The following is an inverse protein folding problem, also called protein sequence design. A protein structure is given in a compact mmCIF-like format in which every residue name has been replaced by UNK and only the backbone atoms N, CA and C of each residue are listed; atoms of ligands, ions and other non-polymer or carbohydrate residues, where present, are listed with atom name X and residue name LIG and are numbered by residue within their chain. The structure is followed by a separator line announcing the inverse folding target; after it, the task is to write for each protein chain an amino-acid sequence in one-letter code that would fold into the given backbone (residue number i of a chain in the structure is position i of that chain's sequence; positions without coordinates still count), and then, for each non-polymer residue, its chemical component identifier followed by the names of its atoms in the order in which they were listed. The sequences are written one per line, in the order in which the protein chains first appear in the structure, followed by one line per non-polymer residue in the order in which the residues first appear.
data_IF_431800459716
#
_entry.id   IF_431800459716
#
_cell.length_a   1.000
_cell.length_b   1.000
_cell.length_c   1.000
_cell.angle_alpha   90.00
_cell.angle_beta   90.00
_cell.angle_gamma   90.00
#
_symmetry.space_group_name_H-M   'P 1'
#
loop_
_entity.id
_entity.type
_entity.pdbx_description
1 polymer ?
#
# COMPACT_ATOMS: atom_id res chain seq x y z
N UNK A 1 102.85 8.72 -12.49
CA UNK A 1 102.11 9.21 -13.62
C UNK A 1 100.25 8.45 -12.85
N UNK A 2 99.36 8.57 -11.85
CA UNK A 2 98.43 8.15 -11.99
C UNK A 2 97.43 8.81 -11.88
N UNK A 3 96.35 7.80 -12.52
CA UNK A 3 95.03 8.33 -13.04
C UNK A 3 94.26 8.46 -12.02
N UNK A 4 93.53 9.35 -11.47
CA UNK A 4 92.21 9.08 -10.69
C UNK A 4 91.07 9.02 -11.38
N UNK A 5 90.11 7.98 -11.21
CA UNK A 5 88.70 7.64 -12.16
C UNK A 5 87.54 8.00 -10.83
N UNK A 6 87.19 8.97 -11.29
CA UNK A 6 86.17 9.43 -10.09
C UNK A 6 84.71 8.79 -10.75
N UNK A 7 84.50 7.85 -9.89
CA UNK A 7 82.86 7.23 -10.15
C UNK A 7 81.94 8.47 -9.40
N UNK A 8 81.26 9.29 -9.80
CA UNK A 8 79.95 9.48 -9.35
C UNK A 8 78.61 8.45 -9.34
N UNK A 9 78.27 8.81 -8.07
CA UNK A 9 76.88 7.20 -7.67
C UNK A 9 75.47 8.27 -7.64
N UNK A 10 75.10 7.99 -8.84
CA UNK A 10 73.77 8.68 -9.15
C UNK A 10 72.65 7.80 -8.09
N UNK A 11 72.43 8.78 -6.99
CA UNK A 11 70.97 8.13 -5.78
C UNK A 11 69.92 8.70 -6.62
N UNK A 12 69.23 7.74 -7.41
CA UNK A 12 67.59 7.71 -7.33
C UNK A 12 66.69 7.98 -6.16
N UNK A 13 66.19 8.52 -6.07
CA UNK A 13 65.29 8.90 -5.32
C UNK A 13 63.35 8.47 -5.42
N UNK A 14 63.29 7.31 -5.07
CA UNK A 14 61.86 7.06 -5.21
C UNK A 14 60.73 8.15 -4.61
N UNK A 15 60.63 8.79 -5.25
CA UNK A 15 59.41 9.59 -4.37
C UNK A 15 57.88 8.41 -4.64
N UNK A 16 57.30 8.03 -3.79
CA UNK A 16 56.10 6.65 -3.85
C UNK A 16 54.83 8.15 -3.08
N UNK A 17 54.02 8.47 -4.29
CA UNK A 17 53.01 9.47 -4.26
C UNK A 17 51.96 8.04 -3.82
N UNK A 18 52.12 8.58 -2.78
CA UNK A 18 51.15 7.21 -1.86
C UNK A 18 49.25 8.62 -2.28
N UNK A 19 48.54 8.16 -2.95
CA UNK A 19 47.13 8.90 -3.35
C UNK A 19 46.40 8.25 -2.10
N UNK A 20 45.77 9.36 -1.41
CA UNK A 20 44.68 8.93 -0.09
C UNK A 20 43.76 7.98 -0.94
N UNK A 21 43.11 6.94 -1.22
CA UNK A 21 41.81 6.46 -1.69
C UNK A 21 40.62 7.21 -0.36
N UNK A 22 40.05 7.86 -1.09
CA UNK A 22 38.87 7.99 -1.02
C UNK A 22 37.77 7.04 -0.75
N UNK A 23 37.53 6.61 0.98
CA UNK A 23 36.81 5.52 0.86
C UNK A 23 35.54 6.11 1.16
N UNK A 24 34.84 6.14 0.15
CA UNK A 24 32.95 6.56 0.31
C UNK A 24 33.14 5.85 1.00
N UNK A 25 32.55 6.66 2.48
CA UNK A 25 31.52 5.68 3.35
C UNK A 25 29.90 5.93 2.69
N UNK A 26 29.93 4.58 2.20
CA UNK A 26 28.23 4.35 2.36
C UNK A 26 27.45 4.96 3.76
N UNK A 27 27.04 6.08 3.77
CA UNK A 27 26.39 6.15 4.95
C UNK A 27 25.50 5.34 4.85
N UNK A 28 24.96 4.52 5.87
CA UNK A 28 23.99 3.80 5.86
C UNK A 28 22.95 4.72 5.50
N UNK A 29 21.99 4.13 4.91
CA UNK A 29 20.54 4.80 4.02
C UNK A 29 20.09 4.87 5.53
N UNK A 30 19.26 6.62 5.82
CA UNK A 30 18.68 6.53 7.49
C UNK A 30 17.75 5.44 7.26
N UNK A 31 17.43 4.97 7.94
CA UNK A 31 16.25 3.51 8.50
C UNK A 31 15.14 4.94 8.48
N UNK A 32 13.82 4.12 8.06
CA UNK A 32 12.72 5.12 7.65
C UNK A 32 12.05 4.88 8.99
N UNK A 33 11.98 5.58 9.80
CA UNK A 33 11.41 5.20 11.76
C UNK A 33 9.79 5.80 11.68
N UNK A 34 9.01 6.04 10.27
CA UNK A 34 7.88 6.23 10.31
C UNK A 34 6.82 5.10 10.86
N UNK A 35 5.65 5.24 11.47
CA UNK A 35 5.18 4.10 11.54
C UNK A 35 4.72 3.50 10.69
N UNK A 36 4.70 2.13 10.05
CA UNK A 36 4.02 1.73 9.18
C UNK A 36 2.44 0.54 9.17
N UNK A 37 1.80 0.97 8.51
CA UNK A 37 0.24 0.23 8.65
C UNK A 37 0.60 -0.35 7.17
N UNK A 38 -0.69 -1.59 7.22
CA UNK A 38 -1.02 -2.76 6.06
C UNK A 38 -1.86 -2.43 6.47
N UNK A 39 -2.97 -2.93 4.90
CA UNK A 39 -4.74 -2.90 5.16
C UNK A 39 -5.26 -4.42 4.56
N UNK A 40 -5.35 -5.20 5.17
CA UNK A 40 -5.83 -6.77 4.55
C UNK A 40 -7.33 -6.20 4.06
N UNK A 41 -7.30 -7.42 3.03
CA UNK A 41 -8.77 -7.29 2.50
C UNK A 41 -10.21 -7.41 3.70
N UNK A 42 -10.88 -6.92 3.15
CA UNK A 42 -12.41 -6.57 3.95
C UNK A 42 -13.00 -8.48 4.13
N UNK A 43 -13.73 -8.62 4.62
CA UNK A 43 -14.47 -10.05 5.13
C UNK A 43 -15.77 -9.09 4.35
N UNK A 44 -16.61 -10.29 3.59
CA UNK A 44 -17.87 -9.63 2.58
C UNK A 44 -18.79 -10.64 3.79
N UNK A 45 -19.33 -9.78 4.35
CA UNK A 45 -20.36 -10.11 5.64
C UNK A 45 -22.06 -10.44 5.48
N UNK A 46 -22.22 -9.98 3.97
CA UNK A 46 -23.61 -9.86 2.41
C UNK A 46 -23.98 -11.47 2.70
N UNK A 47 -25.09 -11.73 2.33
CA UNK A 47 -26.24 -13.12 2.06
C UNK A 47 -26.54 -12.89 0.84
N UNK A 48 -26.65 -14.09 0.46
CA UNK A 48 -27.33 -14.57 -0.62
C UNK A 48 -26.85 -13.18 -2.28
N UNK A 49 -27.54 -13.30 -2.89
CA UNK A 49 -27.30 -12.40 -4.12
C UNK A 49 -26.05 -11.37 -3.55
N UNK A 50 -26.40 -10.29 -2.87
CA UNK A 50 -25.89 -9.13 -2.26
C UNK A 50 -24.37 -10.02 -2.22
N UNK A 51 -24.28 -11.14 -1.31
CA UNK A 51 -22.66 -11.65 -1.28
C UNK A 51 -21.79 -11.82 -2.52
N UNK A 52 -22.53 -11.90 -3.46
CA UNK A 52 -21.48 -12.41 -5.12
C UNK A 52 -21.31 -11.00 -5.84
N UNK A 53 -22.55 -9.73 -5.67
CA UNK A 53 -22.72 -9.18 -5.69
C UNK A 53 -21.77 -7.64 -5.83
N UNK A 54 -21.20 -7.95 -4.43
CA UNK A 54 -20.30 -6.75 -3.40
C UNK A 54 -19.35 -7.33 -3.25
N UNK A 55 -18.84 -9.17 -3.64
CA UNK A 55 -17.22 -9.63 -3.49
C UNK A 55 -16.18 -8.75 -3.64
N UNK A 56 -16.31 -8.00 -4.64
CA UNK A 56 -15.19 -7.42 -5.51
C UNK A 56 -14.56 -6.41 -4.45
N UNK A 57 -15.80 -5.67 -3.46
CA UNK A 57 -15.64 -4.43 -2.58
C UNK A 57 -14.30 -5.10 -1.42
N UNK A 58 -13.88 -6.49 -1.74
CA UNK A 58 -12.80 -6.98 -0.56
C UNK A 58 -11.48 -6.24 -0.48
N UNK A 59 -11.48 -6.41 -1.62
CA UNK A 59 -9.77 -5.82 -2.39
C UNK A 59 -10.24 -4.35 -2.38
N UNK A 60 -10.92 -3.91 -3.04
CA UNK A 60 -11.50 -2.21 -3.31
C UNK A 60 -11.30 -1.48 -2.18
N UNK A 61 -11.73 -1.77 -1.15
CA UNK A 61 -11.93 -1.39 0.23
C UNK A 61 -10.71 -1.00 0.65
N UNK A 62 -10.02 -2.00 0.82
CA UNK A 62 -8.55 -1.96 0.70
C UNK A 62 -7.80 -1.32 0.67
N UNK A 63 -7.60 -1.20 -0.91
CA UNK A 63 -7.40 -0.69 -1.86
C UNK A 63 -7.60 1.32 -1.48
N UNK A 64 -8.70 1.52 -1.50
CA UNK A 64 -9.34 3.11 -1.11
C UNK A 64 -8.14 3.41 -0.15
N UNK A 65 -8.96 2.39 1.23
CA UNK A 65 -8.24 2.87 2.50
C UNK A 65 -6.62 3.18 2.62
N UNK A 66 -5.86 2.69 1.65
CA UNK A 66 -4.76 2.28 1.68
C UNK A 66 -4.54 3.90 0.74
N UNK A 67 -4.86 4.32 -0.04
CA UNK A 67 -4.82 5.77 -0.89
C UNK A 67 -4.96 6.37 0.31
N UNK A 68 -6.22 6.83 1.04
CA UNK A 68 -6.31 8.01 1.94
C UNK A 68 -5.77 7.87 2.88
N UNK A 69 -4.99 6.57 3.19
CA UNK A 69 -4.14 6.74 4.76
C UNK A 69 -2.40 7.18 3.90
N UNK A 70 -2.36 6.77 2.74
CA UNK A 70 -0.99 7.46 2.20
C UNK A 70 -1.39 8.87 1.85
N UNK A 71 -2.42 9.49 1.86
CA UNK A 71 -2.41 11.31 2.06
C UNK A 71 -1.60 11.51 3.20
N UNK A 72 -1.39 10.97 4.74
CA UNK A 72 -0.20 11.36 5.61
C UNK A 72 1.22 10.81 5.43
N UNK A 73 2.05 12.08 4.72
CA UNK A 73 3.81 11.62 4.49
C UNK A 73 4.00 10.95 6.16
N UNK A 74 3.95 11.14 7.08
CA UNK A 74 4.38 10.98 8.00
C UNK A 74 4.37 9.72 8.96
N UNK A 75 3.74 8.68 8.03
CA UNK A 75 3.37 7.42 8.19
C UNK A 75 4.36 6.86 7.17
N UNK A 76 4.41 5.34 6.64
CA UNK A 76 4.72 4.49 5.45
C UNK A 76 3.49 3.30 5.63
N UNK A 77 2.83 3.52 4.67
CA UNK A 77 1.71 2.37 4.14
C UNK A 77 2.33 1.61 2.88
N UNK A 78 2.13 0.21 3.55
CA UNK A 78 2.19 -0.89 2.47
C UNK A 78 1.63 -0.94 1.20
N UNK A 79 1.74 -0.94 0.28
CA UNK A 79 1.28 -0.90 -0.98
C UNK A 79 0.53 -2.15 -1.15
N UNK A 80 -0.95 -2.21 -1.75
CA UNK A 80 -1.61 -3.67 -1.77
C UNK A 80 -1.00 -4.84 -2.66
N UNK A 81 -0.12 -4.19 -3.68
CA UNK A 81 0.71 -5.58 -4.56
C UNK A 81 1.69 -5.90 -3.46
N UNK A 82 2.07 -5.65 -2.74
CA UNK A 82 3.19 -6.19 -1.59
C UNK A 82 2.39 -7.24 -0.39
N UNK A 83 0.89 -7.52 -0.03
CA UNK A 83 0.44 -7.82 1.02
C UNK A 83 0.08 -8.92 0.18
N UNK A 84 -0.73 -8.58 -1.11
CA UNK A 84 -0.81 -9.70 -2.46
C UNK A 84 0.20 -10.65 -2.39
N UNK A 85 0.97 -10.52 -3.00
CA UNK A 85 2.13 -11.17 -3.43
C UNK A 85 2.65 -12.23 -1.83
N UNK A 86 2.24 -11.32 -0.72
CA UNK A 86 2.87 -12.16 0.38
C UNK A 86 2.11 -13.13 0.89
N UNK A 87 0.43 -12.86 0.65
CA UNK A 87 -0.99 -13.82 0.79
C UNK A 87 -0.79 -14.80 0.11
N UNK A 88 -0.59 -14.94 -1.68
CA UNK A 88 -0.29 -15.47 -2.29
C UNK A 88 0.99 -16.65 -2.06
N UNK A 89 1.67 -16.15 -1.74
CA UNK A 89 3.27 -17.11 -1.32
C UNK A 89 2.94 -17.75 0.06
N UNK A 90 2.34 -17.44 1.01
CA UNK A 90 1.99 -18.43 2.53
C UNK A 90 0.52 -19.12 1.79
N UNK A 91 0.41 -19.45 0.24
CA UNK A 91 -1.28 -20.15 0.52
C UNK A 91 -2.22 -20.08 1.03
N UNK A 92 -2.37 -18.38 1.71
CA UNK A 92 -3.42 -17.92 2.51
C UNK A 92 -3.71 -17.99 0.68
N UNK A 93 -5.18 -18.22 0.74
CA UNK A 93 -6.57 -17.68 -0.10
C UNK A 93 -7.14 -16.48 0.14
N UNK A 94 -6.69 -15.80 -1.22
CA UNK A 94 -7.52 -14.36 -0.94
C UNK A 94 -9.16 -14.53 -0.50
N UNK A 95 -9.46 -15.58 -0.97
CA UNK A 95 -10.79 -16.12 -0.13
C UNK A 95 -10.62 -16.42 1.48
N UNK A 96 -10.20 -16.63 2.06
CA UNK A 96 -10.01 -16.83 3.22
C UNK A 96 -10.38 -15.81 4.57
N UNK A 97 -11.59 -16.06 5.52
CA UNK A 97 -11.64 -15.10 6.38
C UNK A 97 -10.88 -14.81 6.66
N UNK A 98 -9.90 -13.45 6.91
CA UNK A 98 -9.17 -12.38 7.66
C UNK A 98 -9.52 -12.07 8.69
N UNK A 99 -8.92 -13.21 10.10
CA UNK A 99 -8.63 -12.55 11.26
C UNK A 99 -7.51 -12.23 12.04
N UNK A 100 -7.92 -11.47 13.13
CA UNK A 100 -6.49 -11.15 14.39
C UNK A 100 -5.38 -12.30 14.02
N UNK A 101 -5.45 -13.54 14.07
CA UNK A 101 -4.01 -14.26 14.01
C UNK A 101 -3.58 -14.12 13.01
N UNK A 102 -4.43 -14.05 11.61
CA UNK A 102 -4.02 -13.71 10.68
C UNK A 102 -3.14 -12.62 9.80
N UNK A 103 -4.06 -11.59 10.56
CA UNK A 103 -3.60 -10.11 10.16
C UNK A 103 -2.42 -9.64 10.97
N UNK A 104 -2.33 -10.11 12.58
CA UNK A 104 -0.85 -10.21 12.96
C UNK A 104 0.03 -11.27 12.57
N UNK A 105 0.33 -12.07 11.96
CA UNK A 105 1.13 -13.25 11.28
C UNK A 105 1.53 -12.37 9.99
N UNK A 106 0.59 -11.70 8.92
CA UNK A 106 0.99 -11.34 8.32
C UNK A 106 1.67 -9.94 8.54
N UNK A 107 1.36 -9.37 9.22
CA UNK A 107 1.67 -8.18 9.71
C UNK A 107 3.36 -8.17 10.02
N UNK A 108 3.44 -9.42 10.88
CA UNK A 108 5.16 -9.34 11.39
C UNK A 108 5.95 -9.73 10.14
N UNK A 109 5.35 -10.75 8.98
CA UNK A 109 6.26 -10.83 7.90
C UNK A 109 6.13 -9.70 7.06
N UNK A 110 5.78 -8.96 6.87
CA UNK A 110 5.90 -7.51 6.41
C UNK A 110 6.42 -7.06 6.94
N UNK A 111 7.08 -6.95 8.41
CA UNK A 111 7.53 -6.07 9.28
C UNK A 111 6.84 -4.80 9.32
N UNK A 112 5.48 -4.73 9.85
CA UNK A 112 4.85 -3.29 9.80
C UNK A 112 4.02 -3.16 11.20
N UNK A 113 3.97 -1.90 12.13
CA UNK A 113 3.70 -1.90 13.29
C UNK A 113 1.91 -2.19 13.20
N UNK A 114 1.53 -1.64 12.55
CA UNK A 114 -0.13 -1.69 12.51
C UNK A 114 -0.62 -2.47 11.17
N UNK A 115 -2.02 -3.10 11.45
CA UNK A 115 -2.28 -4.08 10.27
C UNK A 115 -3.69 -3.64 10.75
N UNK A 116 -4.59 -3.20 9.62
CA UNK A 116 -5.70 -3.18 9.78
C UNK A 116 -6.56 -3.99 8.85
N UNK A 117 -7.97 -4.93 9.44
CA UNK A 117 -8.45 -5.51 8.93
C UNK A 117 -10.02 -5.27 8.89
N UNK A 118 -10.86 -6.16 8.21
CA UNK A 118 -12.46 -5.74 8.26
C UNK A 118 -13.01 -6.48 8.13
N UNK A 119 -14.87 -5.91 8.11
CA UNK A 119 -15.85 -6.66 7.49
C UNK A 119 -16.63 -5.67 7.09
N UNK A 120 -17.57 -5.65 5.72
CA UNK A 120 -18.73 -5.12 5.35
C UNK A 120 -19.89 -5.62 5.11
N UNK A 121 -21.14 -5.57 5.22
CA UNK A 121 -22.44 -5.34 5.46
C UNK A 121 -23.24 -4.62 4.84
N UNK A 122 -24.47 -4.85 3.64
CA UNK A 122 -25.05 -3.78 3.24
C UNK A 122 -26.21 -4.33 3.78
N UNK A 123 -27.49 -3.64 4.20
CA UNK A 123 -28.92 -4.00 4.21
C UNK A 123 -29.67 -3.96 2.96
N UNK A 124 -30.64 -4.13 3.08
CA UNK A 124 -31.42 -3.80 2.18
C UNK A 124 -32.10 -2.48 1.46
N UNK A 125 -31.40 -1.68 1.85
CA UNK A 125 -31.87 -0.28 1.59
C UNK A 125 -30.54 0.71 1.50
N UNK A 126 -29.72 -0.29 1.00
CA UNK A 126 -28.34 0.33 0.69
C UNK A 126 -27.63 0.57 1.50
N UNK A 127 -27.50 0.68 2.57
CA UNK A 127 -26.78 1.37 3.90
C UNK A 127 -26.03 0.41 4.60
N UNK A 128 -24.28 0.54 3.69
CA UNK A 128 -23.42 -0.20 4.39
C UNK A 128 -23.07 0.09 5.92
N UNK A 129 -22.51 -0.76 5.95
CA UNK A 129 -21.61 -0.55 7.16
C UNK A 129 -20.25 -1.50 7.30
N UNK A 130 -19.15 -0.99 8.03
CA UNK A 130 -18.05 -1.22 7.92
C UNK A 130 -17.29 -1.53 9.27
N UNK A 131 -16.84 -2.26 9.66
CA UNK A 131 -15.75 -2.78 11.00
C UNK A 131 -14.62 -3.17 10.71
N UNK A 132 -13.76 -1.97 11.26
CA UNK A 132 -12.40 -2.38 10.80
C UNK A 132 -11.65 -2.06 12.59
N UNK A 133 -11.09 -2.84 12.96
CA UNK A 133 -10.28 -3.20 13.94
C UNK A 133 -8.70 -2.98 13.02
N UNK A 134 -7.86 -2.70 14.02
CA UNK A 134 -6.55 -2.18 14.35
C UNK A 134 -6.03 -3.00 14.59
N UNK A 135 -4.50 -4.17 14.31
CA UNK A 135 -3.72 -4.60 15.81
C UNK A 135 -2.28 -3.86 15.57
N UNK A 136 -2.11 -3.89 16.90
CA UNK A 136 -0.78 -3.42 16.86
C UNK A 136 0.44 -4.92 16.73
N UNK A 137 1.10 -5.26 15.77
CA UNK A 137 1.68 -6.36 15.49
C UNK A 137 2.66 -7.19 16.15
N UNK A 138 3.48 -5.95 17.11
CA UNK A 138 4.12 -6.32 18.03
C UNK A 138 3.37 -7.08 19.34
N UNK A 139 2.64 -6.46 20.02
CA UNK A 139 1.68 -7.43 20.57
C UNK A 139 0.72 -8.35 20.48
N UNK A 140 0.08 -8.49 19.26
CA UNK A 140 -0.38 -9.35 18.73
C UNK A 140 -2.24 -8.38 18.97
N UNK A 141 -2.37 -7.13 20.27
CA UNK A 141 -3.65 -7.06 20.71
C UNK A 141 -4.10 -5.77 19.80
N UNK A 142 -5.37 -6.29 19.44
CA UNK A 142 -6.42 -5.25 19.38
C UNK A 142 -6.09 -3.57 19.56
N UNK A 143 -5.82 -3.06 18.61
CA UNK A 143 -5.37 -1.26 19.57
C UNK A 143 -6.37 -0.49 19.36
N UNK A 144 -7.09 -0.37 18.40
CA UNK A 144 -8.42 0.39 18.23
C UNK A 144 -9.72 0.26 17.32
N UNK A 145 -10.80 -0.42 17.46
CA UNK A 145 -11.41 -0.99 15.94
C UNK A 145 -12.63 0.64 15.83
N UNK A 146 -12.39 0.46 14.56
CA UNK A 146 -13.82 1.75 14.23
C UNK A 146 -15.13 1.22 13.25
N UNK A 147 -16.18 2.05 13.74
CA UNK A 147 -16.99 1.53 12.79
C UNK A 147 -17.96 2.66 11.95
N UNK A 148 -18.24 2.33 11.08
CA UNK A 148 -18.49 3.56 10.19
C UNK A 148 -19.87 3.04 9.57
N UNK A 149 -20.96 4.02 8.90
CA UNK A 149 -22.30 3.45 8.49
C UNK A 149 -22.92 4.60 7.67
N UNK A 150 -22.71 3.93 6.24
CA UNK A 150 -23.34 5.19 5.24
C UNK A 150 -24.36 5.18 4.18
N UNK A 151 -25.04 5.51 3.34
CA UNK A 151 -25.88 4.85 2.39
C UNK A 151 -24.84 4.47 1.21
N UNK A 152 -24.48 3.77 0.21
CA UNK A 152 -23.49 3.14 -0.60
C UNK A 152 -23.23 4.85 -2.03
N UNK A 153 -24.57 5.44 -2.05
CA UNK A 153 -24.14 6.89 -2.48
C UNK A 153 -23.06 7.85 -1.57
N UNK A 154 -23.29 7.68 -0.28
CA UNK A 154 -22.09 8.30 0.77
C UNK A 154 -20.64 7.73 0.61
N UNK A 155 -20.16 6.30 -0.01
CA UNK A 155 -19.20 5.39 0.30
C UNK A 155 -17.78 5.98 0.20
N UNK A 156 -17.41 7.01 -0.60
CA UNK A 156 -16.58 7.60 -0.79
C UNK A 156 -15.55 8.70 0.72
N UNK A 157 -17.03 9.11 1.23
CA UNK A 157 -16.90 9.81 2.38
C UNK A 157 -17.10 8.80 3.56
N UNK A 158 -17.69 7.85 3.71
CA UNK A 158 -17.64 7.03 4.38
C UNK A 158 -16.01 6.02 4.31
N UNK A 159 -15.18 6.18 3.37
CA UNK A 159 -13.98 5.51 3.98
C UNK A 159 -12.97 6.21 4.01
N UNK A 160 -12.83 8.04 3.54
CA UNK A 160 -12.32 9.18 3.93
C UNK A 160 -12.20 9.56 5.82
N UNK A 161 -13.50 9.46 6.14
CA UNK A 161 -14.32 9.44 7.25
C UNK A 161 -13.29 8.16 8.25
N UNK A 162 -13.93 6.99 7.50
CA UNK A 162 -12.89 5.31 8.27
C UNK A 162 -11.15 5.91 8.27
N UNK A 163 -10.45 6.44 7.43
CA UNK A 163 -9.14 6.33 7.24
C UNK A 163 -8.88 7.50 8.40
N UNK A 164 -9.61 8.68 8.92
CA UNK A 164 -9.28 9.75 9.80
C UNK A 164 -9.13 9.35 10.46
N UNK A 165 -10.67 8.29 11.28
CA UNK A 165 -10.74 8.14 12.54
C UNK A 165 -9.53 6.86 12.75
N UNK A 166 -9.04 6.09 11.95
CA UNK A 166 -8.24 4.82 12.15
C UNK A 166 -6.93 5.37 12.39
N UNK A 167 -6.47 6.33 11.84
CA UNK A 167 -5.02 7.26 12.07
C UNK A 167 -5.19 7.96 13.39
N UNK A 168 -6.32 8.54 13.97
CA UNK A 168 -6.46 9.08 15.12
C UNK A 168 -6.48 7.77 16.22
N UNK A 169 -7.53 7.00 16.15
CA UNK A 169 -7.66 5.71 17.12
C UNK A 169 -6.20 4.92 17.31
N UNK A 170 -5.34 4.79 16.12
CA UNK A 170 -4.17 4.36 16.52
C UNK A 170 -3.13 5.11 16.73
N UNK A 171 -2.88 6.63 16.88
CA UNK A 171 -2.33 7.24 17.82
C UNK A 171 -0.86 7.29 16.90
N UNK A 172 -1.42 7.80 15.87
CA UNK A 172 -0.66 7.62 14.22
C UNK A 172 -0.37 9.79 14.39
N UNK A 173 0.91 9.92 13.82
CA UNK A 173 0.83 11.44 13.42
C UNK A 173 -0.06 12.04 12.74
N UNK A 174 -0.64 13.31 13.61
CA UNK A 174 -2.23 14.12 12.44
C UNK A 174 -1.76 13.71 11.20
N UNK A 175 -2.97 13.66 10.19
CA UNK A 175 -3.17 13.46 8.82
C UNK A 175 -3.06 15.26 8.32
N UNK A 176 -2.32 15.47 7.36
CA UNK A 176 -2.80 16.73 6.81
C UNK A 176 -4.10 17.47 6.51
N UNK A 177 -4.23 18.00 7.12
CA UNK A 177 -5.54 18.76 6.60
C UNK A 177 -5.56 19.05 5.29
N UNK A 178 -7.20 18.09 4.78
CA UNK A 178 -7.42 18.04 3.37
C UNK A 178 -7.55 19.75 3.26
N UNK A 179 -7.19 20.72 1.95
CA UNK A 179 -7.61 21.78 1.90
C UNK A 179 -9.30 21.59 1.31
N UNK A 180 -10.23 22.08 1.53
CA UNK A 180 -11.65 21.59 0.85
C UNK A 180 -11.92 22.36 -0.65
N UNK A 181 -10.86 22.07 -1.60
CA UNK A 181 -10.89 21.94 -2.90
C UNK A 181 -11.19 20.47 -3.13
N UNK A 182 -12.75 20.50 -3.01
CA UNK A 182 -13.49 19.14 -3.03
C UNK A 182 -13.11 18.87 -4.63
N UNK A 183 -11.82 17.98 -5.28
CA UNK A 183 -11.88 16.90 -5.85
C UNK A 183 -13.65 16.40 -5.43
N UNK A 184 -13.96 16.07 -6.81
CA UNK A 184 -15.17 15.33 -6.69
C UNK A 184 -14.92 14.07 -6.32
N UNK A 185 -15.68 13.00 -5.74
CA UNK A 185 -15.09 11.45 -5.21
C UNK A 185 -16.27 10.88 -6.12
N UNK A 186 -15.30 9.81 -6.50
CA UNK A 186 -16.32 9.17 -7.20
C UNK A 186 -17.07 8.43 -6.50
N UNK A 187 -18.85 8.34 -7.50
CA UNK A 187 -19.73 7.48 -7.35
C UNK A 187 -19.11 6.16 -6.71
N UNK A 188 -20.77 5.25 -6.27
CA UNK A 188 -20.63 4.20 -6.18
C UNK A 188 -20.03 2.91 -7.03
N UNK A 189 -20.95 3.35 -8.51
CA UNK A 189 -20.38 2.44 -9.55
C UNK A 189 -19.54 2.89 -9.84
N UNK A 190 -18.42 3.43 -9.92
CA UNK A 190 -17.18 3.85 -9.98
C UNK A 190 -16.49 2.90 -9.17
N UNK A 191 -16.86 2.78 -8.18
CA UNK A 191 -15.75 2.57 -7.10
C UNK A 191 -16.11 0.59 -7.41
N UNK A 192 -17.07 0.10 -7.63
CA UNK A 192 -17.52 -1.20 -8.19
C UNK A 192 -16.80 -1.64 -9.31
N UNK A 193 -16.77 -0.51 -10.43
CA UNK A 193 -15.68 -1.02 -11.67
C UNK A 193 -14.75 -1.25 -11.19
N UNK A 194 -13.97 -0.34 -10.44
CA UNK A 194 -12.53 0.01 -9.91
C UNK A 194 -12.17 -1.39 -9.24
N UNK A 195 -13.07 -2.14 -8.55
CA UNK A 195 -12.97 -2.98 -7.29
C UNK A 195 -13.16 -4.64 -8.10
N UNK A 196 -13.90 -4.51 -9.03
CA UNK A 196 -13.97 -5.87 -9.92
C UNK A 196 -13.08 -5.96 -11.11
N UNK A 197 -11.96 -4.47 -11.44
CA UNK A 197 -10.75 -4.52 -12.69
C UNK A 197 -9.57 -4.94 -11.14
N UNK A 198 -9.53 -4.97 -10.10
CA UNK A 198 -9.09 -5.17 -8.93
C UNK A 198 -8.84 -6.73 -8.83
N UNK A 199 -10.27 -7.55 -8.85
CA UNK A 199 -10.58 -8.96 -8.47
C UNK A 199 -9.82 -9.96 -9.99
N UNK A 200 -10.39 -8.76 -11.05
CA UNK A 200 -9.79 -9.88 -12.37
C UNK A 200 -8.50 -9.70 -12.19
N UNK A 201 -7.83 -8.69 -11.86
CA UNK A 201 -6.03 -8.39 -11.75
C UNK A 201 -5.32 -9.87 -10.85
N UNK A 202 -5.88 -9.65 -10.05
CA UNK A 202 -6.02 -10.65 -8.45
C UNK A 202 -5.91 -11.92 -9.28
N UNK A 203 -7.13 -12.11 -9.99
CA UNK A 203 -7.37 -13.42 -10.89
C UNK A 203 -6.23 -13.90 -12.18
N UNK A 204 -5.44 -12.72 -12.16
CA UNK A 204 -4.26 -13.04 -13.27
C UNK A 204 -4.41 -12.87 -14.88
N UNK A 205 -6.23 -11.98 -14.80
CA UNK A 205 -6.86 -11.67 -16.07
C UNK A 205 -6.80 -10.16 -16.50
N UNK A 206 -5.28 -9.87 -16.75
CA UNK A 206 -5.00 -8.53 -16.79
C UNK A 206 -5.89 -7.72 -18.08
N UNK A 207 -6.11 -8.62 -19.49
CA UNK A 207 -6.84 -7.68 -19.98
C UNK A 207 -8.26 -7.37 -19.41
N UNK A 208 -9.06 -8.31 -19.25
CA UNK A 208 -10.41 -8.07 -18.33
C UNK A 208 -10.52 -6.50 -17.19
N UNK A 209 -8.78 -6.64 -16.50
CA UNK A 209 -8.86 -5.69 -15.43
C UNK A 209 -8.44 -4.22 -16.53
N UNK A 210 -7.90 -4.52 -17.39
CA UNK A 210 -7.93 -2.89 -18.07
C UNK A 210 -8.86 -2.67 -18.83
N UNK A 211 -9.93 -3.01 -19.02
CA UNK A 211 -11.10 -2.92 -19.41
C UNK A 211 -11.77 -2.38 -18.55
N UNK A 212 -12.07 -2.77 -17.49
CA UNK A 212 -12.53 -2.47 -16.02
C UNK A 212 -12.05 -0.92 -15.80
N UNK A 213 -10.82 -1.16 -15.17
CA UNK A 213 -10.08 0.43 -15.14
C UNK A 213 -10.32 1.13 -16.14
N UNK A 214 -10.34 1.16 -17.57
CA UNK A 214 -10.95 2.40 -18.73
C UNK A 214 -12.37 2.27 -18.30
N UNK A 215 -13.12 1.24 -18.53
CA UNK A 215 -14.67 1.72 -17.89
C UNK A 215 -14.68 2.56 -16.69
N UNK A 216 -13.79 2.48 -15.78
CA UNK A 216 -14.08 3.32 -14.41
C UNK A 216 -13.66 5.17 -15.19
N UNK A 217 -13.01 5.05 -15.42
CA UNK A 217 -12.13 6.16 -16.12
C UNK A 217 -13.10 6.97 -16.82
N UNK A 218 -13.88 5.98 -17.83
CA UNK A 218 -14.79 6.81 -19.02
C UNK A 218 -16.18 7.29 -17.95
N UNK A 219 -16.13 7.26 -17.01
CA UNK A 219 -17.29 7.32 -15.54
C UNK A 219 -16.62 8.56 -14.92
N UNK A 220 -15.49 8.46 -14.30
CA UNK A 220 -15.32 9.45 -13.59
C UNK A 220 -13.49 9.59 -13.86
N UNK A 221 -13.34 10.80 -15.11
CA UNK A 221 -11.81 10.87 -15.35
C UNK A 221 -10.78 11.13 -14.40
N UNK A 222 -10.81 11.42 -13.07
CA UNK A 222 -10.32 11.77 -12.06
C UNK A 222 -9.81 11.38 -11.20
N UNK A 223 -10.44 10.08 -11.37
CA UNK A 223 -10.26 8.65 -10.50
C UNK A 223 -8.72 8.43 -10.25
N UNK A 224 -7.71 9.27 -9.56
CA UNK A 224 -6.75 8.87 -9.85
C UNK A 224 -6.03 7.37 -9.02
N UNK A 225 -6.83 6.91 -8.65
CA UNK A 225 -6.23 4.94 -8.35
C UNK A 225 -6.23 4.10 -9.45
N UNK A 226 -7.86 4.44 -10.37
CA UNK A 226 -7.80 3.82 -11.41
C UNK A 226 -6.69 4.69 -12.49
N UNK A 227 -6.01 5.30 -12.98
CA UNK A 227 -5.23 6.13 -13.72
C UNK A 227 -3.53 5.42 -13.17
N UNK A 228 -3.37 5.02 -11.62
CA UNK A 228 -2.01 4.41 -11.21
C UNK A 228 -2.25 3.08 -11.82
N UNK A 229 -2.98 2.49 -11.83
CA UNK A 229 -3.72 1.09 -11.75
C UNK A 229 -3.21 0.69 -13.38
N UNK A 230 -3.98 1.39 -14.10
CA UNK A 230 -3.81 1.49 -15.39
C UNK A 230 -2.68 1.52 -15.68
N UNK A 231 -1.64 2.68 -15.15
CA UNK A 231 -0.02 2.88 -16.08
C UNK A 231 0.48 1.47 -15.67
N UNK A 232 0.60 1.05 -14.48
CA UNK A 232 1.55 0.18 -14.35
C UNK A 232 1.17 -0.95 -14.69
N UNK A 233 -0.41 -1.37 -15.17
CA UNK A 233 -0.64 -2.78 -16.48
C UNK A 233 -0.13 -2.69 -17.33
N UNK A 234 0.23 -1.30 -17.83
CA UNK A 234 0.17 -0.49 -19.34
C UNK A 234 2.22 -0.78 -19.47
N UNK A 235 2.69 -0.08 -18.27
CA UNK A 235 4.38 -0.31 -18.40
C UNK A 235 4.44 -2.01 -18.13
N UNK A 236 4.32 -2.90 -17.36
CA UNK A 236 3.79 -4.39 -17.47
C UNK A 236 4.38 -5.02 -18.63
N UNK A 237 3.35 -4.50 -19.60
CA UNK A 237 3.31 -5.27 -20.89
C UNK A 237 4.28 -4.74 -21.75
N UNK A 238 5.13 -4.07 -21.92
CA UNK A 238 5.86 -3.29 -22.42
C UNK A 238 6.99 -3.75 -22.48
N UNK A 239 7.32 -4.41 -20.97
CA UNK A 239 8.74 -4.42 -20.43
C UNK A 239 9.18 -6.86 -20.92
N UNK A 240 7.84 -7.08 -21.46
CA UNK A 240 7.64 -8.42 -21.79
C UNK A 240 7.96 -8.07 -23.35
#
# INVERSE_FOLDING_TARGET
MLRFVSRAALVLTVVSVVSPSLRAQNAPAASDTRPTVAVMHFNNGAIGKAHEELEPLRGGIADILISELSANNKIRVIERDQIDKLVAEQSLNATDRVDKTTAVRVGKMLGVHHMIFGSYVTDRKNKMRLDAPAVNVETGEIEHVETVSANTDDFSDMITSLAAKLNNGMDLPSMPMRTSQASEKPPFQVVMLYSRAIAEENGGRKDAAVKLYKAALDKFPEYAAAKKALTRLESDKSGE
#
